data_IF_500092711666
#
_entry.id   IF_500092711666
#
_cell.length_a   1.000
_cell.length_b   1.000
_cell.length_c   1.000
_cell.angle_alpha   90.00
_cell.angle_beta   90.00
_cell.angle_gamma   90.00
#
_symmetry.space_group_name_H-M   'P 1'
#
loop_
_entity.id
_entity.type
_entity.pdbx_description
1 polymer ?
#
# COMPACT_ATOMS: atom_id res chain seq x y z
N UNK A 1 17.57 -20.85 -12.36
CA UNK A 1 16.94 -20.03 -13.68
C UNK A 1 17.09 -18.95 -13.85
N UNK A 2 17.08 -18.61 -15.57
CA UNK A 2 17.59 -17.27 -15.94
C UNK A 2 16.02 -16.53 -16.13
N UNK A 3 15.75 -15.39 -15.67
CA UNK A 3 14.71 -14.71 -15.85
C UNK A 3 14.22 -15.24 -17.38
N UNK A 4 14.38 -14.86 -18.35
CA UNK A 4 14.35 -15.22 -19.70
C UNK A 4 13.97 -16.56 -19.90
N UNK A 5 14.41 -17.75 -19.16
CA UNK A 5 13.49 -19.26 -19.19
C UNK A 5 12.41 -19.30 -18.16
N UNK A 6 11.93 -17.94 -18.07
CA UNK A 6 10.34 -17.90 -17.18
C UNK A 6 9.23 -18.44 -18.33
N UNK A 7 8.61 -19.59 -18.01
CA UNK A 7 7.30 -19.63 -18.78
C UNK A 7 6.18 -19.09 -18.20
N UNK A 8 6.18 -17.82 -18.57
CA UNK A 8 5.07 -16.97 -18.31
C UNK A 8 4.73 -16.52 -20.08
N UNK A 9 3.29 -16.30 -20.00
CA UNK A 9 2.56 -15.33 -21.16
C UNK A 9 2.83 -14.07 -20.90
N UNK A 10 4.07 -13.75 -21.48
CA UNK A 10 5.06 -12.44 -21.81
C UNK A 10 3.70 -10.96 -22.75
N UNK A 11 2.49 -11.83 -23.45
CA UNK A 11 1.84 -11.16 -24.13
C UNK A 11 1.14 -10.01 -23.33
N UNK A 12 0.92 -10.65 -22.03
CA UNK A 12 0.04 -9.21 -20.89
C UNK A 12 0.83 -9.78 -19.17
N UNK A 13 1.85 -10.60 -19.69
CA UNK A 13 2.31 -10.64 -17.81
C UNK A 13 3.76 -9.93 -17.81
N UNK A 14 4.68 -9.52 -16.74
CA UNK A 14 5.65 -9.04 -16.90
C UNK A 14 6.24 -9.68 -15.80
N UNK A 15 7.65 -9.26 -15.44
CA UNK A 15 8.30 -10.49 -14.87
C UNK A 15 8.91 -9.02 -13.38
N UNK A 16 8.83 -9.37 -11.94
CA UNK A 16 9.30 -8.55 -10.96
C UNK A 16 10.40 -7.83 -11.25
N UNK A 17 10.49 -6.35 -10.52
CA UNK A 17 11.71 -5.35 -11.05
C UNK A 17 13.27 -5.90 -10.56
N UNK A 18 14.00 -5.71 -11.14
CA UNK A 18 15.37 -6.40 -10.73
C UNK A 18 15.84 -5.45 -9.48
N UNK A 19 15.47 -4.44 -8.53
CA UNK A 19 15.07 -4.12 -7.18
C UNK A 19 14.46 -5.09 -6.45
N UNK A 20 13.28 -5.57 -6.96
CA UNK A 20 12.33 -6.67 -6.28
C UNK A 20 12.95 -7.88 -5.84
N UNK A 21 13.85 -8.21 -7.21
CA UNK A 21 14.52 -9.48 -6.88
C UNK A 21 15.87 -9.20 -6.33
N UNK A 22 16.46 -8.52 -6.40
CA UNK A 22 17.71 -8.16 -5.51
C UNK A 22 17.38 -8.05 -3.80
N UNK A 23 16.21 -7.56 -3.38
CA UNK A 23 15.72 -7.80 -2.12
C UNK A 23 15.22 -8.86 -1.53
N UNK A 24 14.66 -10.23 -2.71
CA UNK A 24 14.17 -11.03 -2.19
C UNK A 24 15.34 -12.01 -1.99
N UNK A 25 16.24 -12.13 -3.10
CA UNK A 25 17.67 -12.62 -2.57
C UNK A 25 18.16 -12.43 -1.53
N UNK A 26 18.70 -11.51 -1.70
CA UNK A 26 18.92 -10.63 -0.23
C UNK A 26 18.44 -11.43 0.99
N UNK A 27 16.92 -11.17 1.10
CA UNK A 27 16.11 -11.52 2.54
C UNK A 27 16.59 -13.51 2.19
N UNK A 28 16.47 -14.30 1.18
CA UNK A 28 16.66 -15.82 1.00
C UNK A 28 18.15 -15.53 1.73
N UNK A 29 18.91 -14.79 1.50
CA UNK A 29 21.11 -15.06 1.84
C UNK A 29 20.80 -15.18 3.26
N UNK A 30 19.82 -13.96 3.94
CA UNK A 30 19.75 -14.45 5.59
C UNK A 30 19.31 -15.27 6.49
N UNK A 31 18.34 -16.10 5.53
CA UNK A 31 18.11 -17.50 6.34
C UNK A 31 18.38 -18.82 5.60
N UNK A 32 19.13 -18.98 4.61
CA UNK A 32 19.79 -19.83 3.84
C UNK A 32 20.98 -19.83 3.49
N UNK A 33 21.89 -21.08 4.10
CA UNK A 33 23.50 -21.40 3.52
C UNK A 33 23.62 -21.46 2.17
N UNK A 34 24.91 -20.86 1.66
CA UNK A 34 24.90 -20.18 0.18
C UNK A 34 24.72 -21.32 -0.21
N UNK A 35 24.79 -22.81 -0.48
CA UNK A 35 24.58 -23.79 -0.74
C UNK A 35 23.27 -24.26 -1.75
N UNK A 36 22.26 -23.44 -0.85
CA UNK A 36 20.82 -23.26 -1.07
C UNK A 36 19.84 -22.07 -1.49
N UNK A 37 20.86 -21.14 -1.57
CA UNK A 37 20.36 -19.98 -2.01
C UNK A 37 19.48 -20.19 -3.42
N UNK A 38 20.43 -20.71 -4.65
CA UNK A 38 20.01 -20.77 -6.35
C UNK A 38 18.59 -21.77 -5.72
N UNK A 39 18.46 -22.91 -5.34
CA UNK A 39 17.56 -23.88 -5.13
C UNK A 39 16.33 -22.79 -4.66
N UNK A 40 16.19 -21.67 -3.28
CA UNK A 40 15.15 -21.44 -2.81
C UNK A 40 14.67 -20.55 -4.07
N UNK A 41 15.92 -19.84 -4.48
CA UNK A 41 15.42 -18.79 -5.20
C UNK A 41 14.81 -19.01 -6.36
N UNK A 42 14.90 -20.30 -7.17
CA UNK A 42 14.48 -21.05 -7.84
C UNK A 42 12.83 -21.66 -7.77
N UNK A 43 12.75 -21.48 -6.52
CA UNK A 43 11.34 -22.47 -6.07
C UNK A 43 10.84 -20.77 -6.19
N UNK A 44 11.05 -19.52 -5.52
CA UNK A 44 10.28 -18.45 -5.20
C UNK A 44 9.85 -18.16 -7.00
N UNK A 45 10.90 -18.80 -8.26
CA UNK A 45 10.32 -18.06 -9.33
C UNK A 45 9.56 -18.84 -10.31
N UNK A 46 8.99 -20.29 -9.64
CA UNK A 46 8.41 -21.05 -9.98
C UNK A 46 6.74 -20.83 -9.96
N UNK A 47 6.97 -20.42 -8.43
CA UNK A 47 5.59 -20.01 -7.59
C UNK A 47 5.23 -18.64 -8.21
N UNK A 48 5.87 -17.70 -8.73
CA UNK A 48 5.56 -16.92 -9.34
C UNK A 48 4.58 -17.36 -10.04
N UNK A 49 5.34 -17.95 -11.62
CA UNK A 49 5.30 -18.70 -12.71
C UNK A 49 3.87 -19.03 -12.47
N UNK A 50 3.47 -19.91 -11.65
CA UNK A 50 2.62 -20.55 -11.20
C UNK A 50 1.29 -19.73 -10.54
N UNK A 51 1.57 -18.83 -9.87
CA UNK A 51 0.20 -17.58 -10.07
C UNK A 51 0.25 -16.83 -11.18
N UNK A 52 1.08 -16.49 -11.62
CA UNK A 52 0.78 -16.28 -13.06
C UNK A 52 -0.52 -16.62 -13.91
N UNK A 53 0.23 -17.96 -14.18
CA UNK A 53 -0.61 -18.90 -14.68
C UNK A 53 -2.20 -18.94 -14.52
N UNK A 54 -2.80 -18.50 -13.41
CA UNK A 54 -3.90 -18.32 -13.29
C UNK A 54 -4.58 -16.65 -12.82
N UNK A 55 -3.28 -15.64 -13.04
CA UNK A 55 -3.79 -13.87 -13.14
C UNK A 55 -4.34 -13.73 -14.33
N UNK A 56 -5.10 -12.81 -14.38
CA UNK A 56 -5.81 -12.12 -15.15
C UNK A 56 -4.98 -10.86 -16.25
N UNK A 57 -5.68 -11.29 -17.59
CA UNK A 57 -4.98 -10.84 -18.78
C UNK A 57 -4.78 -9.41 -19.15
N UNK A 58 -5.63 -8.81 -18.47
CA UNK A 58 -6.20 -7.50 -19.14
C UNK A 58 -5.88 -6.21 -18.15
N UNK A 59 -4.64 -6.08 -17.15
CA UNK A 59 -4.01 -5.31 -16.78
C UNK A 59 -3.18 -4.78 -17.43
N UNK A 60 -3.03 -4.82 -18.39
CA UNK A 60 -1.97 -4.04 -19.56
C UNK A 60 -0.68 -4.19 -19.18
N UNK A 61 0.14 -4.51 -18.25
CA UNK A 61 1.64 -5.43 -18.02
C UNK A 61 2.18 -3.91 -17.77
N UNK A 62 3.77 -4.46 -19.11
CA UNK A 62 4.42 -3.32 -19.74
C UNK A 62 4.20 -2.12 -19.77
N UNK A 63 2.81 -2.01 -20.04
CA UNK A 63 2.27 -0.51 -20.70
C UNK A 63 1.44 0.46 -19.28
N UNK A 64 1.13 -0.50 -18.65
CA UNK A 64 0.74 0.38 -17.30
C UNK A 64 1.78 0.31 -15.99
N UNK A 65 1.51 1.72 -15.14
CA UNK A 65 2.37 1.83 -14.69
C UNK A 65 1.91 1.34 -13.00
N UNK A 66 0.91 1.18 -12.66
CA UNK A 66 0.30 0.03 -11.24
C UNK A 66 0.56 -1.75 -11.05
N UNK A 67 0.56 -1.80 -12.98
CA UNK A 67 0.22 -3.55 -13.24
C UNK A 67 2.05 -3.39 -13.46
N UNK A 68 2.71 -2.91 -14.08
CA UNK A 68 4.14 -3.58 -14.90
C UNK A 68 4.99 -3.81 -13.43
N UNK A 69 6.07 -3.49 -14.21
CA UNK A 69 7.61 -4.19 -13.25
C UNK A 69 7.34 -2.75 -12.26
N UNK A 70 7.93 -2.97 -10.53
CA UNK A 70 7.13 -2.03 -9.63
C UNK A 70 6.07 -1.97 -9.19
N UNK A 71 5.07 -2.30 -9.82
CA UNK A 71 4.18 -2.60 -9.41
C UNK A 71 3.21 -3.50 -8.80
N UNK A 72 2.06 -3.94 -8.84
CA UNK A 72 1.26 -5.22 -8.72
C UNK A 72 2.48 -6.69 -8.75
N UNK A 73 3.24 -6.41 -9.95
CA UNK A 73 4.47 -7.71 -10.41
C UNK A 73 5.34 -8.11 -9.50
N UNK A 74 5.90 -6.74 -8.29
CA UNK A 74 6.54 -6.72 -7.65
C UNK A 74 5.92 -7.01 -6.21
N UNK A 75 4.50 -6.69 -6.17
CA UNK A 75 3.62 -7.57 -4.63
C UNK A 75 3.71 -9.19 -5.20
N UNK A 76 3.31 -9.68 -6.42
CA UNK A 76 3.46 -11.17 -6.88
C UNK A 76 4.38 -11.45 -6.34
N UNK A 77 5.53 -11.00 -6.72
CA UNK A 77 7.17 -11.65 -6.46
C UNK A 77 7.19 -11.81 -4.68
N UNK A 78 6.64 -10.52 -4.08
CA UNK A 78 7.08 -10.49 -2.68
C UNK A 78 6.04 -12.23 -2.23
N UNK A 79 5.12 -11.66 -2.86
CA UNK A 79 3.82 -12.83 -2.61
C UNK A 79 4.74 -14.47 -2.46
N UNK A 80 5.12 -14.46 -3.81
CA UNK A 80 5.82 -16.11 -3.93
C UNK A 80 6.70 -16.17 -3.06
N UNK A 81 7.87 -15.41 -2.67
CA UNK A 81 8.90 -15.34 -1.64
C UNK A 81 8.40 -16.02 -0.53
N UNK A 82 7.37 -15.09 0.19
CA UNK A 82 6.43 -15.28 1.37
C UNK A 82 5.95 -16.52 1.64
N UNK A 83 5.70 -17.39 0.36
CA UNK A 83 4.76 -18.60 0.35
C UNK A 83 6.00 -19.47 0.21
N UNK A 84 7.00 -19.52 -0.64
CA UNK A 84 8.01 -20.07 -0.35
C UNK A 84 8.76 -20.58 0.98
N UNK A 85 9.19 -19.07 1.45
CA UNK A 85 9.96 -18.71 2.69
C UNK A 85 8.92 -18.66 4.14
N UNK A 86 8.06 -18.75 4.26
CA UNK A 86 6.74 -18.71 4.91
C UNK A 86 7.05 -19.01 6.54
N UNK A 87 8.28 -20.22 6.63
CA UNK A 87 8.82 -20.61 7.74
C UNK A 87 9.61 -19.50 8.57
N UNK A 88 10.46 -18.82 7.33
CA UNK A 88 11.54 -18.39 8.25
C UNK A 88 11.42 -16.78 7.70
N UNK A 89 10.24 -16.46 7.21
CA UNK A 89 9.60 -15.07 6.84
C UNK A 89 8.94 -14.45 8.38
N UNK A 90 9.63 -13.16 8.35
CA UNK A 90 9.12 -12.47 9.73
C UNK A 90 7.86 -11.42 8.74
N UNK A 91 6.81 -10.79 9.46
CA UNK A 91 6.04 -9.59 9.02
C UNK A 91 6.88 -8.36 8.41
N UNK A 92 7.62 -7.82 9.68
CA UNK A 92 9.06 -7.01 9.34
C UNK A 92 9.76 -7.05 7.99
N UNK A 93 9.95 -8.26 7.65
CA UNK A 93 11.06 -8.56 6.53
C UNK A 93 10.11 -8.17 5.38
N UNK A 94 8.57 -8.89 5.32
CA UNK A 94 8.14 -8.24 4.08
C UNK A 94 7.85 -6.47 4.06
N UNK A 95 7.58 -5.80 4.88
CA UNK A 95 7.70 -4.74 5.35
C UNK A 95 9.00 -3.45 4.69
N UNK A 96 10.07 -4.40 4.80
CA UNK A 96 11.47 -3.93 4.32
C UNK A 96 11.38 -3.95 3.35
N UNK A 97 11.24 -5.19 2.95
CA UNK A 97 11.63 -5.26 1.56
C UNK A 97 10.64 -3.85 0.37
N UNK A 98 8.97 -3.89 0.87
CA UNK A 98 8.26 -2.93 0.43
C UNK A 98 8.69 -1.64 0.52
N UNK A 99 9.19 -1.36 1.72
CA UNK A 99 9.72 -0.45 2.01
C UNK A 99 11.48 0.71 0.74
N UNK A 100 11.70 -0.60 0.43
CA UNK A 100 13.09 -0.65 -0.36
C UNK A 100 12.96 -0.42 -1.57
N UNK A 101 11.53 -0.96 -2.04
CA UNK A 101 10.97 -0.82 -3.69
C UNK A 101 10.66 0.83 -3.05
N UNK A 102 9.47 1.25 -2.82
CA UNK A 102 8.49 2.67 -2.62
C UNK A 102 9.79 3.40 -2.15
N UNK A 103 10.43 3.77 -1.17
CA UNK A 103 10.75 4.98 -0.29
C UNK A 103 11.77 5.96 -1.11
N UNK A 104 12.55 4.58 -1.79
CA UNK A 104 13.92 5.87 -2.19
C UNK A 104 13.19 6.58 -3.36
N UNK A 105 12.06 5.98 -4.19
CA UNK A 105 11.34 7.72 -4.80
C UNK A 105 10.85 8.47 -4.03
N UNK A 106 10.74 8.59 -3.27
CA UNK A 106 9.56 9.36 -2.00
C UNK A 106 10.98 10.20 -1.26
N UNK A 107 11.87 9.56 -0.95
CA UNK A 107 12.92 10.20 -0.17
C UNK A 107 14.04 11.47 -1.40
N UNK A 108 13.83 10.97 -2.41
CA UNK A 108 14.06 12.35 -3.50
C UNK A 108 13.15 13.63 -3.48
N UNK A 109 12.28 13.43 -2.66
CA UNK A 109 11.17 14.31 -3.01
C UNK A 109 10.88 14.84 -1.74
N UNK A 110 11.65 14.55 -0.70
CA UNK A 110 11.86 15.46 0.68
C UNK A 110 11.74 17.06 0.84
N UNK A 111 11.75 17.38 0.03
CA UNK A 111 11.81 19.09 -0.43
C UNK A 111 10.29 19.35 -0.21
N UNK A 112 9.29 18.48 -0.83
CA UNK A 112 8.10 19.23 -0.97
C UNK A 112 7.49 18.78 0.69
N UNK A 113 6.60 19.86 0.45
CA UNK A 113 5.70 20.34 1.94
C UNK A 113 4.30 20.45 2.03
N UNK A 114 3.75 19.21 2.15
CA UNK A 114 1.95 19.44 1.95
C UNK A 114 1.22 20.38 3.09
N UNK A 115 1.85 20.75 3.70
CA UNK A 115 1.71 22.14 4.39
C UNK A 115 1.46 23.45 4.12
N UNK A 116 1.97 23.56 2.37
CA UNK A 116 1.74 24.58 1.84
C UNK A 116 0.66 24.49 0.73
N UNK A 117 0.08 24.74 0.00
CA UNK A 117 -0.76 24.75 -0.34
C UNK A 117 -0.55 24.75 -2.35
N UNK A 118 0.60 25.47 -2.62
CA UNK A 118 1.49 25.13 -3.82
C UNK A 118 1.30 23.39 -4.02
N UNK A 119 2.39 22.83 -2.71
CA UNK A 119 2.72 21.50 -3.00
C UNK A 119 1.46 20.47 -2.72
N UNK A 120 0.71 20.61 -2.26
CA UNK A 120 -0.90 20.12 -2.08
C UNK A 120 -1.30 20.10 -3.26
N UNK A 121 -1.36 21.17 -3.63
CA UNK A 121 -2.34 21.25 -5.10
C UNK A 121 -1.89 20.77 -6.63
N UNK A 122 -0.30 20.25 -6.05
CA UNK A 122 0.54 19.68 -7.05
C UNK A 122 0.21 18.26 -7.16
N UNK A 123 0.09 17.93 -5.70
CA UNK A 123 0.12 16.42 -5.32
C UNK A 123 -1.37 15.98 -5.37
N UNK A 124 -2.66 16.87 -5.46
CA UNK A 124 -3.90 16.51 -5.80
C UNK A 124 -3.55 16.35 -7.67
N UNK A 125 -3.07 17.24 -8.19
CA UNK A 125 -2.88 16.98 -9.46
C UNK A 125 -2.10 15.43 -10.18
N UNK A 126 -1.12 15.38 -9.43
CA UNK A 126 -0.44 14.02 -9.26
C UNK A 126 -1.57 13.04 -9.41
N UNK A 127 -2.66 12.74 -8.26
CA UNK A 127 -3.67 12.24 -7.95
C UNK A 127 -4.73 11.83 -9.16
N UNK A 128 -5.10 13.01 -9.84
CA UNK A 128 -5.95 13.23 -11.10
C UNK A 128 -5.41 12.58 -12.18
N UNK A 129 -3.96 12.43 -12.27
CA UNK A 129 -2.95 11.82 -13.36
C UNK A 129 -3.17 10.27 -13.33
N UNK A 130 -2.98 9.78 -12.19
CA UNK A 130 -2.74 8.59 -11.80
C UNK A 130 -4.45 7.78 -11.46
N UNK A 131 -5.42 8.56 -11.86
CA UNK A 131 -6.71 8.11 -11.73
C UNK A 131 -7.29 8.35 -13.42
N UNK A 132 -6.30 9.10 -14.17
CA UNK A 132 -6.78 9.09 -15.27
C UNK A 132 -6.00 7.83 -16.17
N UNK A 133 -4.80 7.40 -15.52
CA UNK A 133 -4.14 6.72 -16.04
C UNK A 133 -4.92 4.80 -15.46
N UNK A 134 -5.48 5.12 -14.43
CA UNK A 134 -6.27 3.63 -14.11
C UNK A 134 -7.57 4.01 -14.54
N UNK A 135 -7.86 4.98 -15.26
CA UNK A 135 -9.53 4.65 -16.14
C UNK A 135 -9.30 4.18 -17.45
N UNK A 136 -7.93 4.08 -17.83
CA UNK A 136 -7.50 3.44 -19.07
C UNK A 136 -7.71 1.84 -19.21
N UNK A 137 -6.75 1.16 -17.89
CA UNK A 137 -6.90 -0.11 -17.84
C UNK A 137 -7.49 -0.97 -16.70
N UNK A 138 -8.82 0.11 -16.29
CA UNK A 138 -9.93 -0.61 -15.48
C UNK A 138 -9.73 -1.55 -14.25
N UNK A 139 -7.89 -0.73 -14.02
CA UNK A 139 -7.23 -2.35 -13.09
C UNK A 139 -7.83 -1.80 -11.32
N UNK A 140 -6.99 -0.55 -10.77
CA UNK A 140 -7.36 0.12 -9.82
C UNK A 140 -8.83 1.43 -10.24
N UNK A 141 -10.00 0.64 -9.38
CA UNK A 141 -11.14 1.88 -9.52
C UNK A 141 -10.87 2.76 -8.70
N UNK A 142 -10.16 4.29 -9.30
CA UNK A 142 -9.73 5.13 -8.39
C UNK A 142 -11.38 6.43 -8.85
N UNK A 143 -11.35 6.78 -7.34
CA UNK A 143 -12.16 7.76 -7.30
C UNK A 143 -11.56 9.07 -6.60
N UNK A 144 -11.27 10.22 -6.91
CA UNK A 144 -10.44 10.96 -6.81
C UNK A 144 -11.32 12.52 -5.90
N UNK A 145 -11.56 12.79 -5.07
CA UNK A 145 -12.88 14.37 -4.57
C UNK A 145 -11.98 15.49 -5.24
N UNK A 146 -13.15 16.49 -5.84
CA UNK A 146 -12.69 17.90 -5.60
C UNK A 146 -11.65 18.24 -5.37
N UNK A 147 -10.78 19.15 -5.85
CA UNK A 147 -9.80 19.59 -4.34
C UNK A 147 -10.16 21.12 -4.06
N UNK A 148 -9.54 20.78 -2.30
CA UNK A 148 -10.44 22.24 -1.76
C UNK A 148 -9.47 22.77 -0.94
N UNK A 149 -9.23 24.01 -0.80
CA UNK A 149 -7.77 24.78 -0.41
C UNK A 149 -7.61 24.36 0.92
N UNK A 150 -8.79 24.35 1.90
CA UNK A 150 -8.49 24.14 3.41
C UNK A 150 -8.92 22.83 3.93
N UNK A 151 -9.22 21.91 2.82
CA UNK A 151 -9.69 20.26 2.88
C UNK A 151 -8.62 19.44 2.64
N UNK A 152 -8.63 18.29 3.83
CA UNK A 152 -7.44 17.41 2.95
C UNK A 152 -8.02 17.03 1.50
N UNK A 153 -6.70 16.41 1.17
CA UNK A 153 -6.94 15.74 -0.34
C UNK A 153 -7.87 14.35 -0.28
N UNK A 154 -8.78 13.67 -0.46
CA UNK A 154 -9.42 12.70 -0.34
C UNK A 154 -9.25 11.53 -1.71
N UNK A 155 -9.07 10.69 -1.64
CA UNK A 155 -9.20 9.83 -3.03
C UNK A 155 -9.36 8.12 -1.99
N UNK A 156 -9.88 7.26 -3.07
CA UNK A 156 -10.02 6.11 -2.69
C UNK A 156 -10.30 5.17 -3.93
N UNK A 157 -9.65 3.75 -3.70
CA UNK A 157 -9.83 2.68 -4.52
C UNK A 157 -10.61 1.76 -4.36
N UNK A 158 -12.18 1.37 -5.06
CA UNK A 158 -13.01 0.43 -4.98
C UNK A 158 -12.03 -0.83 -5.41
N UNK A 159 -11.28 -1.36 -5.79
CA UNK A 159 -10.52 -2.45 -7.24
C UNK A 159 -9.16 -2.17 -6.99
N UNK A 160 -8.15 -2.98 -6.26
CA UNK A 160 -7.05 -3.38 -6.29
C UNK A 160 -6.22 -4.13 -6.47
N UNK A 161 -5.50 -4.71 -7.36
CA UNK A 161 -5.26 -5.87 -8.03
C UNK A 161 -4.39 -6.70 -7.36
N UNK A 162 -3.83 -5.85 -6.04
CA UNK A 162 -2.65 -6.69 -5.35
C UNK A 162 -3.30 -7.40 -4.13
N UNK A 163 -4.67 -6.75 -3.99
CA UNK A 163 -5.34 -7.35 -3.02
C UNK A 163 -6.56 -8.23 -3.57
N UNK A 164 -7.28 -7.59 -4.81
CA UNK A 164 -7.56 -8.99 -5.64
C UNK A 164 -6.88 -10.42 -5.72
N UNK A 165 -5.85 -10.33 -5.85
CA UNK A 165 -4.11 -11.46 -5.69
C UNK A 165 -4.04 -11.78 -4.34
N UNK A 166 -3.95 -11.12 -3.66
CA UNK A 166 -3.78 -11.57 -1.91
C UNK A 166 -5.02 -12.59 -1.47
N UNK A 167 -6.55 -11.74 -2.13
CA UNK A 167 -7.83 -12.65 -1.41
C UNK A 167 -7.81 -14.23 -2.22
N UNK A 168 -7.20 -13.97 -3.26
CA UNK A 168 -7.39 -15.35 -4.31
C UNK A 168 -7.00 -16.64 -3.58
N UNK A 169 -5.33 -16.26 -3.62
CA UNK A 169 -4.26 -17.11 -3.05
C UNK A 169 -4.45 -17.17 -1.29
N UNK A 170 -5.29 -16.63 -0.92
CA UNK A 170 -5.01 -17.15 0.63
C UNK A 170 -4.06 -16.06 1.51
N UNK A 171 -3.64 -14.75 0.78
CA UNK A 171 -2.56 -14.25 1.44
C UNK A 171 -2.46 -13.07 1.79
N UNK A 172 -3.89 -12.54 2.12
CA UNK A 172 -4.24 -11.16 3.18
C UNK A 172 -3.44 -11.58 4.41
N UNK A 173 -2.96 -11.97 5.48
CA UNK A 173 -2.07 -11.75 6.12
C UNK A 173 -0.65 -10.86 5.77
N UNK A 174 -0.20 -11.16 4.77
CA UNK A 174 0.83 -9.74 4.54
C UNK A 174 0.89 -8.72 4.28
N UNK A 175 -1.08 -8.62 3.29
CA UNK A 175 -1.54 -7.07 3.02
C UNK A 175 -0.73 -5.98 3.62
N UNK A 176 -1.02 -6.06 5.27
CA UNK A 176 -0.48 -4.79 6.00
C UNK A 176 0.60 -4.42 5.47
N UNK A 177 1.95 -5.26 5.70
CA UNK A 177 3.31 -5.05 5.64
C UNK A 177 3.34 -4.12 3.93
N UNK A 178 2.70 -4.93 3.26
CA UNK A 178 2.43 -4.02 1.52
C UNK A 178 2.46 -2.57 2.01
N UNK A 179 0.91 -2.95 2.49
CA UNK A 179 0.37 -1.52 2.36
C UNK A 179 0.12 -0.28 3.23
N UNK A 180 1.32 -0.91 4.54
CA UNK A 180 1.41 0.63 5.68
C UNK A 180 3.10 1.39 4.65
N UNK A 181 3.17 0.52 3.71
CA UNK A 181 4.49 1.90 3.24
C UNK A 181 4.10 3.00 2.65
N UNK A 182 2.43 3.33 2.64
CA UNK A 182 1.66 4.26 2.17
C UNK A 182 1.84 5.22 3.10
N UNK A 183 1.95 5.17 4.18
CA UNK A 183 1.68 6.23 5.72
C UNK A 183 3.46 6.44 5.62
N UNK A 184 4.43 5.72 5.38
CA UNK A 184 5.86 6.05 5.44
C UNK A 184 6.02 7.33 4.26
N UNK A 185 5.58 6.61 3.04
CA UNK A 185 5.92 7.51 1.94
C UNK A 185 5.44 8.79 2.17
N UNK A 186 4.02 9.33 2.70
CA UNK A 186 2.95 10.19 2.82
C UNK A 186 4.33 11.12 4.10
N UNK A 187 4.98 10.23 4.79
CA UNK A 187 5.34 11.28 5.69
C UNK A 187 6.84 12.01 4.87
N UNK A 188 7.28 11.30 4.54
CA UNK A 188 8.66 11.71 3.46
C UNK A 188 7.88 13.36 2.87
N UNK A 189 7.21 13.26 2.81
CA UNK A 189 6.46 14.92 2.05
C UNK A 189 5.80 15.95 3.13
N UNK A 190 6.01 15.64 4.28
CA UNK A 190 5.13 16.45 5.54
C UNK A 190 3.75 16.20 5.43
N UNK A 191 3.21 15.22 4.87
CA UNK A 191 2.07 14.81 5.17
C UNK A 191 2.09 13.54 5.60
N UNK A 192 0.15 13.34 6.00
CA UNK A 192 0.11 12.09 6.92
C UNK A 192 -0.95 11.57 6.09
N UNK A 193 -1.23 10.22 5.89
CA UNK A 193 -2.42 9.14 5.69
C UNK A 193 -3.09 9.31 6.47
N UNK A 194 -4.26 9.20 6.28
CA UNK A 194 -5.50 8.99 7.23
C UNK A 194 -6.20 8.01 6.60
N UNK A 195 -6.86 7.21 7.13
CA UNK A 195 -6.96 5.45 6.53
C UNK A 195 -7.89 4.65 7.07
N UNK A 196 -8.84 4.28 6.59
CA UNK A 196 -9.42 3.15 7.84
C UNK A 196 -10.04 2.27 7.02
N UNK A 197 -10.00 1.48 6.18
CA UNK A 197 -10.02 0.73 5.30
C UNK A 197 -9.31 0.69 4.58
N UNK A 198 -8.89 -0.96 3.82
CA UNK A 198 -8.54 -1.39 2.83
C UNK A 198 -9.32 -2.25 1.67
N UNK A 199 -9.19 -2.39 0.55
CA UNK A 199 -9.47 -3.41 -0.71
C UNK A 199 -9.04 -4.78 0.06
N UNK A 200 -8.19 -5.15 1.00
CA UNK A 200 -7.80 -6.67 1.16
C UNK A 200 -8.46 -7.09 2.49
N UNK A 201 -8.98 -5.95 3.29
CA UNK A 201 -9.94 -6.66 4.49
C UNK A 201 -11.58 -5.57 4.49
N UNK A 202 -11.85 -5.07 3.56
CA UNK A 202 -12.96 -3.85 3.22
C UNK A 202 -13.27 -3.91 1.61
N UNK A 203 -14.00 -3.01 1.51
CA UNK A 203 -14.78 -2.35 0.78
C UNK A 203 -14.15 -1.58 -0.21
N UNK A 204 -12.59 -0.44 0.03
CA UNK A 204 -12.26 0.36 -0.62
C UNK A 204 -11.10 0.21 0.22
N UNK A 205 -9.94 0.79 -0.56
CA UNK A 205 -8.91 1.47 0.07
C UNK A 205 -9.37 3.36 0.20
N UNK A 206 -9.37 3.95 1.82
CA UNK A 206 -9.51 5.01 1.35
C UNK A 206 -8.16 6.05 2.11
N UNK A 207 -7.94 7.09 1.02
CA UNK A 207 -6.76 7.98 1.37
C UNK A 207 -7.19 9.00 1.80
N UNK A 208 -7.01 9.58 2.65
CA UNK A 208 -7.00 11.37 3.36
C UNK A 208 -5.41 11.83 3.41
N UNK A 209 -5.53 12.50 2.46
CA UNK A 209 -4.34 13.32 2.70
C UNK A 209 -4.24 14.67 3.20
N UNK A 210 -3.45 14.76 4.33
CA UNK A 210 -3.25 16.07 4.67
C UNK A 210 -1.89 16.78 5.34
N UNK A 211 -1.48 17.73 5.75
CA UNK A 211 -0.15 18.07 6.15
C UNK A 211 -0.20 17.46 7.48
N UNK A 212 1.62 17.60 7.82
CA UNK A 212 1.64 17.00 9.13
C UNK A 212 1.38 17.78 10.04
N UNK A 213 0.93 19.00 10.27
CA UNK A 213 1.25 20.02 11.21
C UNK A 213 -0.76 20.30 11.49
N UNK A 214 -1.76 19.66 10.09
CA UNK A 214 -3.11 19.81 9.59
C UNK A 214 -3.97 19.62 11.28
N UNK A 215 -4.89 19.99 11.69
CA UNK A 215 -5.32 19.77 12.92
C UNK A 215 -6.35 18.96 12.86
N UNK A 216 -6.61 18.47 11.33
CA UNK A 216 -7.48 17.05 11.09
C UNK A 216 -6.98 15.73 11.70
N UNK A 217 -5.33 15.93 12.03
CA UNK A 217 -4.79 14.39 12.74
C UNK A 217 -5.22 14.25 13.84
N UNK A 218 -5.99 15.62 14.64
CA UNK A 218 -6.44 15.28 15.34
C UNK A 218 -7.44 15.07 16.28
N UNK A 219 -8.27 14.51 15.27
CA UNK A 219 -9.74 14.11 15.05
C UNK A 219 -9.38 12.57 14.15
N UNK A 220 -8.29 11.97 13.62
CA UNK A 220 -8.26 11.03 13.28
C UNK A 220 -6.54 10.29 13.98
N UNK A 221 -6.53 9.63 15.14
CA UNK A 221 -5.52 9.73 15.56
C UNK A 221 -5.10 7.76 14.94
N UNK A 222 -4.01 7.85 14.39
CA UNK A 222 -3.20 6.68 13.97
C UNK A 222 -3.01 5.56 15.13
N UNK A 223 -3.45 4.57 14.82
CA UNK A 223 -3.05 3.04 15.64
C UNK A 223 -2.91 1.90 14.34
N UNK A 224 -2.01 1.03 14.94
CA UNK A 224 -2.12 -0.60 14.42
C UNK A 224 -3.19 -1.40 15.06
N UNK A 225 -4.07 -1.63 14.40
CA UNK A 225 -5.10 -2.91 14.75
C UNK A 225 -3.79 -4.43 14.87
N UNK A 226 -5.00 -5.68 15.09
CA UNK A 226 -4.68 -6.76 15.37
C UNK A 226 -3.83 -7.27 14.21
N UNK A 227 -4.05 -6.91 12.89
CA UNK A 227 -3.70 -7.19 11.74
C UNK A 227 -2.43 -6.94 11.29
N UNK A 228 -2.22 -5.69 12.17
CA UNK A 228 -0.54 -5.15 11.88
C UNK A 228 -0.96 -4.42 10.89
N UNK A 229 -2.58 -3.46 10.44
CA UNK A 229 -2.39 -2.65 9.36
C UNK A 229 -2.08 -1.19 10.83
N UNK A 230 -1.27 -0.11 9.68
CA UNK A 230 -1.93 1.22 10.32
C UNK A 230 -2.99 1.71 9.57
N UNK A 231 -3.48 2.57 10.47
CA UNK A 231 -5.00 2.92 10.22
C UNK A 231 -5.22 4.17 11.43
N UNK A 232 -5.95 4.49 10.87
CA UNK A 232 -7.16 6.04 11.89
C UNK A 232 -8.31 5.77 12.09
N UNK A 233 -8.31 6.23 13.49
CA UNK A 233 -10.20 6.25 14.20
C UNK A 233 -10.62 7.62 13.18
N UNK A 234 -11.88 7.07 13.28
CA UNK A 234 -12.54 8.54 13.45
C UNK A 234 -13.03 8.90 14.38
N UNK A 235 -13.33 10.27 14.86
CA UNK A 235 -13.70 10.70 15.75
C UNK A 235 -14.88 10.67 16.37
N UNK A 236 -15.09 9.91 17.39
CA UNK A 236 -16.96 9.76 17.94
C UNK A 236 -17.17 11.22 18.15
N UNK A 237 -16.50 12.64 18.32
CA UNK A 237 -17.07 13.60 18.88
C UNK A 237 -17.39 14.13 17.29
N UNK A 238 -18.25 13.99 16.44
CA UNK A 238 -19.21 14.73 15.50
C UNK A 238 -20.20 15.72 16.56
N UNK A 239 -19.80 17.07 16.41
CA UNK A 239 -20.37 17.90 17.21
C UNK A 239 -22.10 17.46 17.43
N UNK A 240 -22.66 16.78 18.63
CA UNK A 240 -23.80 17.18 19.55
C UNK A 240 -23.48 18.94 19.82
N UNK A 241 -23.82 19.29 19.08
CA UNK A 241 -24.44 20.48 19.39
C UNK A 241 -26.11 20.42 19.75
N UNK A 242 -26.10 20.10 21.00
CA UNK A 242 -27.02 19.80 21.97
C UNK A 242 -26.90 18.82 23.15
N UNK A 243 -25.63 19.34 23.41
CA UNK A 243 -24.83 18.72 24.83
C UNK A 243 -24.27 19.71 25.73
N UNK A 244 -24.81 20.89 25.94
CA UNK A 244 -24.96 21.37 27.17
C UNK A 244 -24.82 21.02 28.39
N UNK A 245 -25.94 20.10 28.42
CA UNK A 245 -26.79 19.38 29.63
C UNK A 245 -26.09 17.93 30.10
N UNK A 246 -25.07 17.89 30.24
CA UNK A 246 -24.69 16.57 30.36
C UNK A 246 -23.31 16.90 31.27
N UNK A 247 -22.77 18.15 31.90
CA UNK A 247 -21.57 18.28 33.04
C UNK A 247 -22.35 19.35 34.56
N UNK A 248 -23.65 18.98 34.14
CA UNK A 248 -24.24 19.17 35.42
C UNK A 248 -25.13 18.19 36.31
N UNK A 249 -24.68 16.92 35.92
CA UNK A 249 -24.91 15.72 36.73
C UNK A 249 -24.07 14.68 37.63
N UNK A 250 -22.58 15.31 37.32
CA UNK A 250 -21.15 14.87 37.98
C UNK A 250 -21.32 15.41 39.92
N UNK A 251 -22.08 16.44 39.53
CA UNK A 251 -21.88 17.64 40.57
C UNK A 251 -23.23 17.59 42.00
N UNK A 252 -23.86 17.06 42.12
CA UNK A 252 -25.07 16.68 42.83
C UNK A 252 -25.35 15.49 43.82
N UNK A 253 -24.28 15.05 43.56
CA UNK A 253 -24.31 13.29 44.35
C UNK A 253 -23.08 13.20 46.32
N UNK A 254 -23.11 14.61 46.31
CA UNK A 254 -21.84 15.36 47.32
C UNK A 254 -22.32 16.74 48.02
N UNK A 255 -23.28 16.41 48.43
CA UNK A 255 -23.76 18.01 49.39
C UNK A 255 -25.71 16.90 49.59
#
# INVERSE_FOLDING_TARGET
MKDSELQIDRSCHVLYSKTCKKEIQSKIALHYPEAEREVIWEKVQRQYVDFLSNWRKDLGGKRNFHNGAGGTYDCIAIMSYYVVCKPVTSFREIEEIEENLILPSFRKLKFVNCNKPFWKKLMHMAFLRAKAGCDKWHDYEMTVAPYEKNKPIYYEFTACPAAEFAIRNGLTEIMPALCNVDFAAMELLRARLVRTTTCANGCKCDYTICGDQDPYLKEHPEYRDENGYRRNRECCFKHTVTGIILLFCFFTQWV
#
